data_IF_459553071012
#
_entry.id   IF_459553071012
#
_cell.length_a   1.000
_cell.length_b   1.000
_cell.length_c   1.000
_cell.angle_alpha   90.00
_cell.angle_beta   90.00
_cell.angle_gamma   90.00
#
_symmetry.space_group_name_H-M   'P 1'
#
loop_
_entity.id
_entity.type
_entity.pdbx_description
1 polymer ?
#
# COMPACT_ATOMS: atom_id res chain seq x y z
N UNK A 1 28.64 55.05 -7.17
CA UNK A 1 27.98 53.65 -6.95
C UNK A 1 26.16 53.89 -6.59
N UNK A 2 25.13 53.81 -7.29
CA UNK A 2 23.94 53.77 -7.11
C UNK A 2 23.39 52.70 -6.19
N UNK A 3 23.08 53.55 -4.76
CA UNK A 3 22.16 52.59 -3.95
C UNK A 3 20.94 51.31 -4.27
N UNK A 4 21.61 50.12 -3.64
CA UNK A 4 20.43 49.52 -4.45
C UNK A 4 18.95 50.16 -3.80
N UNK A 5 18.28 50.50 -4.88
CA UNK A 5 16.60 50.88 -4.45
C UNK A 5 15.73 49.32 -3.58
N UNK A 6 15.39 49.67 -2.90
CA UNK A 6 14.23 48.51 -2.47
C UNK A 6 13.24 48.30 -3.05
N UNK A 7 13.43 47.04 -3.65
CA UNK A 7 12.20 46.28 -4.61
C UNK A 7 10.85 46.56 -3.29
N UNK A 8 10.34 46.77 -5.06
CA UNK A 8 8.63 46.09 -3.37
C UNK A 8 8.24 45.45 -3.52
N UNK A 9 7.62 44.95 -2.86
CA UNK A 9 6.89 43.56 -2.01
C UNK A 9 6.18 42.81 -3.33
N UNK A 10 5.43 43.39 -4.40
CA UNK A 10 5.18 42.48 -5.08
C UNK A 10 6.33 41.77 -5.90
N UNK A 11 7.19 42.35 -5.64
CA UNK A 11 8.45 40.98 -6.60
C UNK A 11 8.17 39.79 -6.08
N UNK A 12 7.63 39.60 -4.86
CA UNK A 12 8.18 38.45 -4.07
C UNK A 12 6.93 37.22 -4.63
N UNK A 13 5.93 38.25 -5.73
CA UNK A 13 5.04 37.06 -6.27
C UNK A 13 5.30 37.06 -7.51
N UNK A 14 6.79 37.21 -8.07
CA UNK A 14 6.91 37.09 -10.02
C UNK A 14 8.58 36.42 -9.65
N UNK A 15 8.84 36.05 -11.20
CA UNK A 15 10.17 35.57 -11.23
C UNK A 15 10.36 36.20 -12.81
N UNK A 16 11.40 37.15 -12.51
CA UNK A 16 11.89 37.76 -14.28
C UNK A 16 12.40 36.59 -15.08
N UNK A 17 11.29 36.33 -16.41
CA UNK A 17 11.62 35.76 -17.30
C UNK A 17 12.70 36.30 -18.89
N UNK A 18 12.42 37.66 -18.95
CA UNK A 18 13.32 38.62 -19.70
C UNK A 18 12.76 40.03 -18.92
N UNK A 19 13.70 40.99 -19.79
CA UNK A 19 13.66 42.45 -19.36
C UNK A 19 12.58 42.79 -19.30
N UNK A 20 11.67 42.20 -20.18
CA UNK A 20 10.28 42.89 -20.18
C UNK A 20 9.02 42.00 -19.85
N UNK A 21 9.43 40.95 -19.60
CA UNK A 21 8.19 40.06 -19.29
C UNK A 21 8.52 38.81 -17.21
N UNK A 22 7.50 39.07 -16.58
CA UNK A 22 7.69 38.37 -15.39
C UNK A 22 6.65 37.16 -15.83
N UNK A 23 7.19 36.08 -14.89
CA UNK A 23 6.01 35.19 -14.56
C UNK A 23 4.88 35.32 -13.24
N UNK A 24 4.09 35.05 -13.07
CA UNK A 24 3.67 34.94 -11.83
C UNK A 24 3.49 33.75 -11.27
N UNK A 25 4.41 33.57 -9.86
CA UNK A 25 4.07 32.22 -9.46
C UNK A 25 2.86 31.62 -8.97
N UNK A 26 1.95 32.34 -8.76
CA UNK A 26 0.72 32.16 -8.37
C UNK A 26 -0.13 31.18 -9.28
N UNK A 27 0.11 31.90 -10.61
CA UNK A 27 -1.03 31.43 -11.86
C UNK A 27 -0.21 30.97 -12.51
N UNK A 28 1.32 30.72 -12.63
CA UNK A 28 2.26 30.78 -14.03
C UNK A 28 1.66 31.44 -15.32
N UNK A 29 1.11 32.06 -15.21
CA UNK A 29 0.88 33.19 -16.28
C UNK A 29 2.09 33.97 -16.41
N UNK A 30 2.68 34.49 -17.76
CA UNK A 30 3.17 35.48 -18.24
C UNK A 30 2.73 36.94 -18.18
N UNK A 31 3.22 37.67 -17.52
CA UNK A 31 3.07 39.48 -17.59
C UNK A 31 4.16 40.49 -18.14
N UNK A 32 3.37 41.13 -18.58
CA UNK A 32 4.40 41.94 -19.34
C UNK A 32 4.98 43.38 -18.18
N UNK A 33 6.17 43.34 -18.06
CA UNK A 33 6.78 44.14 -17.03
C UNK A 33 7.56 45.40 -17.88
N UNK A 34 7.09 46.77 -17.86
CA UNK A 34 7.47 47.83 -19.14
C UNK A 34 7.97 48.87 -18.13
N UNK A 35 9.38 48.76 -16.80
CA UNK A 35 9.96 49.18 -15.93
C UNK A 35 9.06 49.55 -14.74
N UNK A 36 8.22 49.30 -14.63
CA UNK A 36 7.20 49.67 -13.33
C UNK A 36 6.50 48.35 -13.15
N UNK A 37 5.59 48.56 -11.72
CA UNK A 37 5.40 47.27 -11.21
C UNK A 37 3.79 47.34 -11.22
N UNK A 38 3.54 48.11 -11.66
CA UNK A 38 1.64 48.24 -12.05
C UNK A 38 0.59 47.57 -12.46
N UNK A 39 1.43 46.44 -13.84
CA UNK A 39 1.20 45.86 -14.19
C UNK A 39 0.94 44.33 -13.42
N UNK A 40 1.96 44.17 -12.35
CA UNK A 40 2.07 42.65 -11.91
C UNK A 40 1.36 43.27 -10.64
N UNK A 41 1.37 44.31 -10.17
CA UNK A 41 -0.36 44.92 -8.97
C UNK A 41 -1.73 44.46 -9.50
N UNK A 42 -1.56 44.80 -10.76
CA UNK A 42 -3.20 44.93 -11.58
C UNK A 42 -3.47 43.39 -11.74
N UNK A 43 -2.68 42.31 -11.89
CA UNK A 43 -2.61 40.92 -12.13
C UNK A 43 -2.59 40.18 -10.89
N UNK A 44 -2.34 40.74 -9.75
CA UNK A 44 -2.41 40.51 -8.09
C UNK A 44 -3.75 40.70 -7.79
N UNK A 45 -4.20 41.78 -7.86
CA UNK A 45 -5.53 42.43 -7.52
C UNK A 45 -6.84 41.99 -8.16
N UNK A 46 -6.44 41.18 -9.57
CA UNK A 46 -7.34 40.84 -10.13
C UNK A 46 -7.78 39.16 -9.65
N UNK A 47 -6.39 38.75 -10.03
CA UNK A 47 -6.22 37.04 -9.59
C UNK A 47 -5.84 36.53 -8.52
N UNK A 48 -5.28 37.52 -7.76
CA UNK A 48 -4.75 36.75 -6.43
C UNK A 48 -5.47 38.02 -5.27
N UNK A 49 -6.60 38.35 -5.54
CA UNK A 49 -7.01 39.52 -4.27
C UNK A 49 -6.71 38.86 -2.82
N UNK A 50 -6.52 37.51 -2.21
CA UNK A 50 -6.45 37.23 -1.08
C UNK A 50 -5.24 36.84 -0.66
N UNK A 51 -4.28 36.81 -1.46
CA UNK A 51 -2.79 36.04 -1.27
C UNK A 51 -2.04 37.69 -1.34
N UNK A 52 -2.66 38.70 -2.05
CA UNK A 52 -1.66 40.39 -2.04
C UNK A 52 -2.40 40.69 -0.51
N UNK A 53 -3.75 40.47 -0.54
CA UNK A 53 -3.72 41.14 1.05
C UNK A 53 -3.49 40.73 1.57
N UNK A 54 -2.84 39.57 2.42
CA UNK A 54 -2.03 38.43 3.03
C UNK A 54 -1.03 39.28 3.24
N UNK A 55 -0.43 39.30 2.24
CA UNK A 55 1.09 39.96 2.55
C UNK A 55 1.24 41.49 2.18
N UNK A 56 -0.02 42.24 2.02
CA UNK A 56 0.17 43.72 2.33
C UNK A 56 -0.08 44.12 4.16
N UNK A 57 -1.00 43.16 4.67
CA UNK A 57 -1.40 43.36 6.50
C UNK A 57 0.07 42.83 7.06
N UNK A 58 0.78 42.38 6.57
CA UNK A 58 2.18 41.72 7.57
C UNK A 58 3.02 42.76 8.20
N UNK A 59 2.47 44.36 7.82
CA UNK A 59 3.52 45.42 8.50
C UNK A 59 3.57 46.06 9.56
N UNK A 60 1.58 45.73 9.65
CA UNK A 60 1.11 46.32 11.09
C UNK A 60 0.56 45.66 12.34
N UNK A 61 2.07 45.02 13.10
CA UNK A 61 1.44 45.16 14.36
C UNK A 61 2.49 45.17 15.46
N UNK A 62 2.14 46.28 15.88
CA UNK A 62 2.82 46.96 17.02
C UNK A 62 1.19 47.25 17.51
N UNK A 63 1.47 46.56 19.09
CA UNK A 63 0.42 46.46 20.21
C UNK A 63 -0.59 47.73 19.92
N UNK A 64 -2.04 47.16 20.48
CA UNK A 64 -2.68 47.69 21.47
C UNK A 64 -3.35 46.47 22.22
N UNK A 65 -2.77 46.26 23.48
CA UNK A 65 -3.51 45.61 24.56
C UNK A 65 -4.52 46.45 25.11
N UNK A 66 -6.10 45.77 25.62
CA UNK A 66 -6.93 46.27 26.32
C UNK A 66 -6.52 47.15 27.54
N UNK A 67 -6.46 47.48 28.05
CA UNK A 67 -7.50 47.92 29.64
C UNK A 67 -7.43 49.48 29.66
N UNK A 68 -9.16 49.71 30.46
CA UNK A 68 -9.11 50.73 31.37
C UNK A 68 -8.64 52.28 31.20
N UNK A 69 -9.83 52.79 31.71
CA UNK A 69 -10.19 54.56 32.01
C UNK A 69 -9.23 55.93 32.10
N UNK A 70 -10.10 56.78 31.77
CA UNK A 70 -10.39 57.97 32.06
C UNK A 70 -11.19 58.57 31.36
N UNK A 71 -12.06 59.63 32.38
CA UNK A 71 -12.62 60.72 32.55
C UNK A 71 -12.09 61.88 32.68
N UNK A 72 -12.70 63.19 32.32
CA UNK A 72 -13.24 63.91 31.43
C UNK A 72 -12.69 65.11 31.21
N UNK A 73 -13.00 65.66 29.99
CA UNK A 73 -12.86 67.35 29.49
C UNK A 73 -14.02 67.77 29.88
N UNK A 74 -14.16 68.96 30.30
CA UNK A 74 -15.11 70.13 30.40
C UNK A 74 -15.22 71.00 29.05
N UNK A 75 -16.10 71.21 28.45
CA UNK A 75 -16.31 72.53 27.85
C UNK A 75 -17.41 73.05 28.47
N UNK A 76 -17.38 73.98 29.08
CA UNK A 76 -18.70 75.05 29.19
C UNK A 76 -18.80 76.20 28.47
N UNK A 77 -19.59 76.30 27.44
CA UNK A 77 -19.99 77.42 27.00
C UNK A 77 -21.59 76.95 26.35
N UNK A 78 -22.38 77.77 27.29
CA UNK A 78 -23.75 78.23 26.94
C UNK A 78 -24.36 78.36 25.14
N UNK A 79 -24.88 76.85 24.98
CA UNK A 79 -25.72 77.31 24.20
C UNK A 79 -27.10 76.53 23.75
N UNK A 80 -28.24 77.80 24.00
CA UNK A 80 -29.56 76.88 24.32
C UNK A 80 -30.44 76.77 22.65
N UNK A 81 -30.40 75.43 22.95
CA UNK A 81 -31.02 74.93 21.67
C UNK A 81 -31.76 73.71 21.97
N UNK A 82 -33.00 73.56 22.57
CA UNK A 82 -34.01 73.08 22.81
C UNK A 82 -34.23 71.71 22.34
N UNK A 83 -35.87 71.42 22.67
CA UNK A 83 -36.19 70.04 22.92
C UNK A 83 -37.31 69.88 21.72
N UNK A 84 -36.31 70.01 20.76
CA UNK A 84 -37.50 69.71 19.42
C UNK A 84 -37.54 67.80 19.27
N UNK A 85 -38.57 67.49 19.65
CA UNK A 85 -38.88 66.17 19.61
C UNK A 85 -39.16 66.17 17.70
N UNK A 86 -37.43 65.64 17.67
CA UNK A 86 -37.69 65.12 15.85
C UNK A 86 -38.94 64.45 16.08
N UNK A 87 -39.86 65.19 14.53
CA UNK A 87 -41.10 63.72 14.26
C UNK A 87 -40.44 62.97 13.13
N UNK A 88 -40.34 61.73 13.91
CA UNK A 88 -39.43 60.32 13.17
C UNK A 88 -40.26 60.73 12.50
N UNK A 89 -40.44 60.44 10.76
CA UNK A 89 -41.58 60.40 10.20
C UNK A 89 -41.81 58.44 10.34
N UNK A 90 -43.27 58.28 9.90
CA UNK A 90 -43.12 57.31 10.40
C UNK A 90 -43.00 55.87 9.26
N UNK A 91 -42.32 56.54 8.14
CA UNK A 91 -42.13 56.17 6.82
C UNK A 91 -40.39 56.00 7.61
N UNK A 92 -39.76 56.39 8.34
CA UNK A 92 -38.36 56.00 8.72
C UNK A 92 -38.49 54.46 10.04
N UNK A 93 -39.11 54.85 10.90
CA UNK A 93 -39.39 53.90 11.96
C UNK A 93 -40.04 52.31 10.86
N UNK A 94 -40.74 53.03 10.08
CA UNK A 94 -40.77 51.50 8.61
C UNK A 94 -39.90 50.89 8.24
N UNK A 95 -38.84 51.92 7.65
CA UNK A 95 -37.69 51.45 6.93
C UNK A 95 -36.36 50.61 7.99
N UNK A 96 -36.56 51.41 9.01
CA UNK A 96 -35.40 50.39 10.12
C UNK A 96 -36.31 49.02 10.52
N UNK A 97 -37.66 48.95 10.59
CA UNK A 97 -38.58 47.77 10.89
C UNK A 97 -37.83 46.52 9.71
N UNK A 98 -38.37 47.26 8.34
CA UNK A 98 -37.93 46.30 7.33
C UNK A 98 -36.60 46.39 7.27
N UNK A 99 -35.45 46.89 7.64
CA UNK A 99 -34.02 46.29 7.51
C UNK A 99 -33.71 45.16 8.71
N UNK A 100 -34.41 45.80 9.33
CA UNK A 100 -34.28 44.55 11.11
C UNK A 100 -35.11 43.17 10.55
N UNK A 101 -35.83 43.18 9.90
CA UNK A 101 -36.79 41.84 9.58
C UNK A 101 -36.40 40.93 8.37
N UNK A 102 -35.47 42.17 7.26
CA UNK A 102 -34.48 41.80 6.18
C UNK A 102 -33.07 40.82 6.43
N UNK A 103 -33.03 41.80 7.96
CA UNK A 103 -31.56 41.21 8.39
C UNK A 103 -31.63 39.83 9.07
N UNK A 104 -32.82 39.51 9.49
CA UNK A 104 -33.35 38.68 10.40
C UNK A 104 -33.58 37.61 9.66
N UNK A 105 -34.26 37.30 8.68
CA UNK A 105 -34.30 36.65 7.76
C UNK A 105 -32.78 35.88 6.95
N UNK A 106 -32.06 37.08 6.42
CA UNK A 106 -30.98 36.22 5.69
C UNK A 106 -29.93 35.57 7.27
N UNK A 107 -30.00 36.25 7.79
CA UNK A 107 -29.70 35.38 9.01
C UNK A 107 -29.86 34.13 8.82
N UNK A 108 -31.70 33.93 9.07
CA UNK A 108 -31.77 32.91 9.58
C UNK A 108 -31.80 31.84 8.18
N UNK A 109 -31.45 32.05 6.69
CA UNK A 109 -31.15 31.87 5.97
C UNK A 109 -29.82 31.77 6.29
N UNK A 110 -29.14 31.54 6.36
CA UNK A 110 -27.28 31.73 6.73
C UNK A 110 -27.29 30.47 8.03
N UNK A 111 -27.66 30.70 9.14
CA UNK A 111 -28.22 29.85 9.93
C UNK A 111 -28.39 27.88 9.36
N UNK A 112 -29.56 28.13 8.51
CA UNK A 112 -29.93 26.71 8.04
C UNK A 112 -28.87 26.36 7.35
N UNK A 113 -27.94 27.64 6.23
CA UNK A 113 -27.05 26.90 5.61
C UNK A 113 -25.84 25.99 6.44
N UNK A 114 -25.29 27.04 7.50
CA UNK A 114 -24.30 26.02 8.56
C UNK A 114 -24.77 25.17 9.03
N UNK A 115 -26.06 24.96 9.19
CA UNK A 115 -26.36 23.53 9.95
C UNK A 115 -26.38 22.13 9.27
N UNK A 116 -26.76 23.27 7.79
CA UNK A 116 -26.39 21.54 6.75
C UNK A 116 -25.08 21.38 6.16
N UNK A 117 -24.33 21.89 6.42
CA UNK A 117 -22.52 22.23 5.98
C UNK A 117 -22.44 21.82 7.02
N UNK A 118 -23.02 21.50 8.34
CA UNK A 118 -22.62 20.67 10.08
C UNK A 118 -22.71 19.14 9.33
N UNK A 119 -24.54 19.16 9.13
CA UNK A 119 -24.48 17.62 8.84
C UNK A 119 -23.88 16.81 7.98
N UNK A 120 -23.59 17.45 6.93
CA UNK A 120 -22.92 17.07 5.75
C UNK A 120 -21.21 16.75 6.01
N UNK A 121 -20.70 17.85 6.72
CA UNK A 121 -19.27 17.25 7.48
C UNK A 121 -19.51 16.09 8.69
N UNK A 122 -20.49 15.88 9.04
CA UNK A 122 -20.51 14.70 10.31
C UNK A 122 -20.66 13.67 9.84
N UNK A 123 -21.74 14.03 8.34
CA UNK A 123 -22.28 12.54 7.28
C UNK A 123 -20.81 12.14 6.64
N UNK A 124 -20.02 13.12 6.34
CA UNK A 124 -18.52 13.05 5.52
C UNK A 124 -17.56 11.96 6.75
N UNK A 125 -17.43 12.36 7.72
CA UNK A 125 -16.68 12.11 8.91
C UNK A 125 -17.00 10.52 9.17
N UNK A 126 -18.48 10.15 9.37
CA UNK A 126 -19.14 8.88 9.51
C UNK A 126 -18.56 7.87 8.74
N UNK A 127 -19.21 8.47 7.21
CA UNK A 127 -18.54 7.76 6.35
C UNK A 127 -17.26 7.11 5.93
N UNK A 128 -16.34 8.11 6.11
CA UNK A 128 -14.60 7.78 6.32
C UNK A 128 -14.21 6.70 7.57
N UNK A 129 -15.32 7.04 8.34
CA UNK A 129 -14.72 6.10 9.47
C UNK A 129 -15.40 4.92 9.25
N UNK A 130 -16.02 4.86 8.12
CA UNK A 130 -16.69 3.48 8.03
C UNK A 130 -15.63 2.59 7.05
N UNK A 131 -15.31 3.73 6.23
CA UNK A 131 -14.75 2.89 4.78
C UNK A 131 -12.80 2.75 5.67
N UNK A 132 -12.41 3.40 6.49
CA UNK A 132 -11.43 3.03 7.61
C UNK A 132 -11.29 1.49 8.40
N UNK A 133 -12.75 1.18 8.61
CA UNK A 133 -12.99 0.06 9.82
C UNK A 133 -13.13 -0.74 8.29
N UNK A 134 -13.71 -0.84 6.86
CA UNK A 134 -13.69 -1.71 6.05
C UNK A 134 -12.49 -2.33 5.70
N UNK A 135 -11.65 -1.33 5.53
CA UNK A 135 -10.07 -1.16 5.26
C UNK A 135 -9.33 -2.70 6.20
N UNK A 136 -9.56 -1.77 7.34
CA UNK A 136 -8.88 -2.90 8.52
C UNK A 136 -8.98 -4.51 8.59
N UNK A 137 -10.68 -4.48 8.32
CA UNK A 137 -11.12 -5.38 8.14
C UNK A 137 -10.53 -6.49 7.06
N UNK A 138 -10.43 -5.70 5.44
CA UNK A 138 -9.62 -6.39 4.79
C UNK A 138 -8.21 -6.30 4.55
N UNK A 139 -7.52 -5.82 5.83
CA UNK A 139 -6.10 -6.09 6.13
C UNK A 139 -5.82 -7.23 7.18
N UNK A 140 -6.94 -7.52 7.90
CA UNK A 140 -7.03 -8.55 9.06
C UNK A 140 -7.32 -9.74 8.12
N UNK A 141 -7.85 -9.77 7.20
CA UNK A 141 -8.46 -11.03 6.46
C UNK A 141 -7.47 -11.82 5.40
N UNK A 142 -6.39 -10.28 4.73
CA UNK A 142 -5.22 -10.56 4.07
C UNK A 142 -4.08 -11.07 4.49
N UNK A 143 -3.85 -10.86 5.94
CA UNK A 143 -3.14 -11.40 7.23
C UNK A 143 -3.49 -12.51 7.20
N UNK A 144 -4.66 -12.95 7.54
CA UNK A 144 -5.28 -14.25 8.03
C UNK A 144 -4.94 -15.49 6.93
N UNK A 145 -4.74 -15.07 5.87
CA UNK A 145 -4.93 -15.48 4.16
C UNK A 145 -3.56 -15.98 4.07
N UNK A 146 -2.85 -14.87 4.52
CA UNK A 146 -0.74 -14.76 4.27
C UNK A 146 -0.46 -15.93 5.69
N UNK A 147 -1.52 -15.80 6.72
CA UNK A 147 -0.89 -17.32 7.78
C UNK A 147 -1.56 -18.42 7.49
N UNK A 148 -2.32 -18.42 6.96
CA UNK A 148 -3.11 -19.49 6.38
C UNK A 148 -2.31 -20.49 5.37
N UNK A 149 -1.58 -19.35 4.57
CA UNK A 149 -0.75 -20.19 3.38
C UNK A 149 0.72 -20.51 3.56
N UNK A 150 1.21 -19.57 4.39
CA UNK A 150 2.30 -20.15 5.11
C UNK A 150 2.73 -21.05 6.09
N UNK A 151 1.36 -21.21 6.32
CA UNK A 151 1.14 -23.00 7.47
C UNK A 151 1.11 -23.62 6.28
N UNK A 152 0.13 -24.01 5.16
CA UNK A 152 -0.35 -24.44 4.27
C UNK A 152 1.43 -25.57 3.75
N UNK A 153 2.04 -24.40 2.91
CA UNK A 153 3.44 -24.55 2.03
C UNK A 153 4.25 -25.27 3.24
N UNK A 154 4.27 -24.74 4.13
CA UNK A 154 5.15 -25.08 5.51
C UNK A 154 4.40 -27.20 5.99
N UNK A 155 3.32 -26.88 5.92
CA UNK A 155 2.93 -28.04 6.24
C UNK A 155 3.05 -29.43 4.89
N UNK A 156 2.93 -28.68 3.40
CA UNK A 156 3.30 -29.83 2.36
C UNK A 156 4.56 -29.91 2.53
N UNK A 157 5.91 -29.14 2.44
CA UNK A 157 6.63 -29.36 2.33
C UNK A 157 7.10 -30.64 3.34
N UNK A 158 6.90 -30.42 4.66
CA UNK A 158 7.36 -31.38 5.91
C UNK A 158 6.39 -32.84 5.41
N UNK A 159 5.43 -32.82 4.34
CA UNK A 159 4.76 -33.97 3.75
C UNK A 159 5.80 -34.36 2.64
N UNK A 160 6.13 -33.95 2.13
CA UNK A 160 6.67 -33.98 0.44
C UNK A 160 8.35 -34.73 1.20
N UNK A 161 8.98 -34.38 2.27
CA UNK A 161 10.13 -34.42 2.56
C UNK A 161 9.88 -36.10 3.64
N UNK A 162 9.30 -36.12 4.07
CA UNK A 162 8.93 -37.49 4.48
C UNK A 162 8.37 -38.82 4.10
N UNK A 163 7.39 -38.03 2.95
CA UNK A 163 7.18 -39.34 1.12
C UNK A 163 8.59 -39.66 0.83
N UNK A 164 9.86 -38.30 0.42
CA UNK A 164 10.74 -38.86 -0.33
C UNK A 164 11.84 -39.46 0.78
N UNK A 165 11.62 -39.91 1.84
CA UNK A 165 12.54 -40.52 3.00
C UNK A 165 12.30 -42.05 2.96
N UNK A 166 10.40 -41.93 3.04
CA UNK A 166 9.84 -43.57 2.61
C UNK A 166 10.10 -43.96 1.48
N UNK A 167 10.47 -43.26 0.29
CA UNK A 167 10.52 -43.78 -1.04
C UNK A 167 12.17 -43.82 -0.83
N UNK A 168 13.25 -43.71 -0.20
CA UNK A 168 14.49 -43.48 0.00
C UNK A 168 14.54 -45.32 0.20
N UNK A 169 13.88 -45.22 1.64
CA UNK A 169 13.90 -46.62 2.47
C UNK A 169 13.45 -47.85 1.98
N UNK A 170 12.16 -47.94 1.11
CA UNK A 170 11.54 -48.06 0.12
C UNK A 170 12.49 -49.29 -0.82
N UNK A 171 13.18 -48.21 -1.54
CA UNK A 171 14.26 -48.40 -2.56
C UNK A 171 15.70 -49.30 -2.20
N UNK A 172 15.92 -48.70 -0.96
CA UNK A 172 16.92 -49.59 -0.16
C UNK A 172 16.51 -50.97 0.03
N UNK A 173 15.49 -51.39 0.60
CA UNK A 173 14.74 -52.04 1.35
C UNK A 173 14.66 -53.28 -0.06
N UNK A 174 13.86 -52.13 -1.52
CA UNK A 174 13.79 -53.64 -2.57
C UNK A 174 15.11 -53.86 -2.89
N UNK A 175 16.08 -52.72 -2.80
CA UNK A 175 17.59 -52.84 -3.45
C UNK A 175 18.48 -54.47 -2.92
N UNK A 176 18.29 -54.21 -1.36
CA UNK A 176 18.87 -55.47 -0.48
C UNK A 176 18.24 -56.85 -0.84
N UNK A 177 17.03 -56.72 -0.98
CA UNK A 177 15.75 -57.72 -1.29
C UNK A 177 16.35 -58.45 -2.92
N UNK A 178 16.52 -57.48 -4.02
CA UNK A 178 17.22 -57.74 -5.02
C UNK A 178 18.60 -58.38 -5.06
N UNK A 179 19.72 -57.66 -4.46
CA UNK A 179 20.59 -58.30 -4.29
C UNK A 179 20.96 -59.85 -3.45
N UNK A 180 19.83 -60.04 -1.92
CA UNK A 180 19.86 -61.37 -1.47
C UNK A 180 18.95 -62.27 -2.48
N UNK A 181 18.27 -62.46 -3.38
CA UNK A 181 17.52 -62.86 -4.37
C UNK A 181 18.79 -63.05 -5.40
N UNK A 182 19.72 -61.91 -6.18
CA UNK A 182 21.14 -62.54 -6.94
C UNK A 182 21.70 -63.41 -6.19
N UNK A 183 22.08 -63.50 -4.88
CA UNK A 183 22.93 -64.09 -4.10
C UNK A 183 22.52 -65.81 -4.34
N UNK A 184 21.10 -65.79 -4.14
CA UNK A 184 20.38 -67.09 -4.04
C UNK A 184 19.87 -67.50 -5.45
N UNK A 185 20.13 -66.86 -6.15
CA UNK A 185 19.97 -67.57 -7.68
C UNK A 185 21.63 -68.04 -7.87
N UNK A 186 22.05 -67.73 -7.81
CA UNK A 186 23.70 -67.97 -7.85
C UNK A 186 23.84 -69.36 -7.44
N UNK A 187 23.85 -69.40 -6.29
CA UNK A 187 23.68 -70.51 -5.34
C UNK A 187 23.19 -71.45 -5.52
N UNK A 188 21.67 -71.60 -6.23
CA UNK A 188 20.94 -72.57 -7.04
C UNK A 188 21.38 -72.64 -8.13
N UNK A 189 22.25 -71.76 -9.17
CA UNK A 189 22.85 -71.79 -10.34
C UNK A 189 24.03 -72.84 -10.17
N UNK A 190 25.00 -73.29 -8.64
CA UNK A 190 26.01 -73.44 -8.48
C UNK A 190 25.69 -74.92 -8.00
N UNK A 191 24.21 -75.38 -7.36
CA UNK A 191 24.38 -76.74 -7.07
C UNK A 191 23.36 -77.26 -8.15
N UNK A 192 22.55 -76.85 -9.20
CA UNK A 192 21.94 -77.17 -10.51
C UNK A 192 23.43 -77.81 -11.11
N UNK A 193 24.52 -77.01 -11.44
CA UNK A 193 25.79 -77.44 -12.34
C UNK A 193 26.35 -79.00 -11.70
N UNK A 194 26.48 -78.92 -9.75
CA UNK A 194 26.72 -79.78 -9.18
C UNK A 194 26.19 -80.88 -9.40
N UNK A 195 24.83 -80.83 -9.36
CA UNK A 195 24.12 -81.92 -9.54
C UNK A 195 24.23 -82.44 -10.77
N UNK A 196 24.01 -81.85 -11.97
CA UNK A 196 24.93 -82.34 -13.53
C UNK A 196 25.66 -82.79 -13.19
N UNK A 197 27.04 -82.42 -12.37
CA UNK A 197 28.05 -83.35 -12.84
C UNK A 197 28.03 -84.55 -12.02
N UNK A 198 27.72 -84.92 -10.90
CA UNK A 198 27.36 -85.77 -10.09
C UNK A 198 26.50 -87.13 -11.36
N UNK A 199 25.35 -86.56 -12.10
CA UNK A 199 24.57 -87.29 -13.22
C UNK A 199 25.43 -87.51 -13.99
N UNK A 200 26.52 -86.83 -14.58
CA UNK A 200 27.19 -86.95 -15.34
C UNK A 200 28.37 -88.51 -15.23
N UNK A 201 28.52 -88.34 -14.15
CA UNK A 201 29.54 -89.30 -13.46
C UNK A 201 28.98 -90.20 -13.16
N UNK A 202 27.54 -90.67 -12.76
CA UNK A 202 27.00 -91.90 -12.90
C UNK A 202 26.60 -92.36 -13.85
N UNK A 203 26.39 -91.60 -15.34
CA UNK A 203 26.19 -92.15 -16.29
C UNK A 203 27.72 -93.00 -17.25
N UNK A 204 28.68 -91.94 -16.59
CA UNK A 204 30.05 -92.87 -16.89
C UNK A 204 30.37 -94.33 -16.28
N UNK A 205 30.08 -93.87 -14.72
CA UNK A 205 30.11 -95.36 -13.83
C UNK A 205 28.81 -96.64 -14.59
N UNK A 206 27.72 -95.94 -15.03
CA UNK A 206 26.93 -96.71 -16.23
C UNK A 206 27.62 -97.75 -17.50
N UNK A 207 28.34 -96.68 -17.48
CA UNK A 207 28.82 -96.99 -19.07
C UNK A 207 30.20 -97.97 -18.82
N UNK A 208 30.71 -97.68 -18.12
CA UNK A 208 31.89 -98.20 -17.85
C UNK A 208 31.35 -100.28 -17.48
N UNK A 209 30.86 -100.08 -16.31
CA UNK A 209 30.24 -101.06 -16.14
C UNK A 209 29.41 -102.18 -16.67
N UNK A 210 28.98 -101.89 -17.94
CA UNK A 210 28.27 -102.16 -19.26
C UNK A 210 29.11 -102.64 -19.97
N UNK A 211 30.54 -102.05 -20.40
CA UNK A 211 31.56 -102.25 -21.33
C UNK A 211 32.76 -103.26 -20.40
N UNK A 212 32.64 -103.52 -18.99
CA UNK A 212 33.15 -104.91 -18.50
C UNK A 212 32.42 -105.52 -18.05
N UNK A 213 30.78 -105.77 -18.08
CA UNK A 213 30.35 -107.02 -18.55
C UNK A 213 30.29 -107.39 -19.97
N UNK A 214 30.50 -106.77 -21.36
CA UNK A 214 30.94 -107.01 -22.62
C UNK A 214 32.12 -107.52 -22.47
N UNK A 215 33.25 -106.96 -22.26
CA UNK A 215 34.47 -107.36 -22.38
C UNK A 215 34.50 -108.63 -21.11
N UNK A 216 33.80 -108.87 -20.01
CA UNK A 216 33.77 -110.36 -19.70
C UNK A 216 32.91 -111.30 -20.12
N UNK A 217 32.31 -111.16 -21.31
CA UNK A 217 31.43 -112.18 -22.04
C UNK A 217 31.97 -112.35 -23.07
N UNK A 218 32.76 -111.47 -24.14
CA UNK A 218 34.38 -111.73 -24.82
C UNK A 218 35.26 -112.25 -24.28
N UNK A 219 35.47 -112.61 -23.26
CA UNK A 219 36.55 -113.21 -23.38
C UNK A 219 36.25 -114.60 -22.37
N UNK A 220 34.65 -115.07 -22.25
CA UNK A 220 34.25 -116.42 -21.51
C UNK A 220 34.03 -116.64 -23.27
N UNK A 221 33.65 -116.00 -24.57
CA UNK A 221 33.41 -116.63 -25.97
C UNK A 221 34.83 -117.28 -26.32
N UNK A 222 35.82 -116.29 -26.24
CA UNK A 222 37.19 -116.32 -26.71
C UNK A 222 37.66 -117.52 -26.02
N UNK A 223 37.16 -118.45 -24.90
CA UNK A 223 37.69 -119.67 -24.31
C UNK A 223 36.97 -120.49 -24.70
N UNK A 224 36.03 -120.80 -25.24
CA UNK A 224 35.41 -121.37 -25.49
C UNK A 224 35.24 -122.11 -27.09
N UNK A 225 36.26 -121.51 -27.93
CA UNK A 225 36.45 -122.04 -29.56
C UNK A 225 38.10 -123.42 -29.22
#
# INVERSE_FOLDING_TARGET
VMAPRKRSVVWSFFRAVDEKKVTCLLCLETVLHCGHTTNMLRHLRSKHLNEYSSAAASKDRRSVVADDNSQPMMINSEDYCDEQAASVSDADIASAINGILKAAEDHAGEVRVLERERELTEALMRAQQQEARALEQQRELLETLRRANTREASAEKVALETLRRCQEQEARSLQREREDLQRERVELQMEKERMQREREELECLRRDSGQERIDHLSNHHAFRL
#
